data_IF_386550296497
#
_entry.id   IF_386550296497
#
_cell.length_a   1.000
_cell.length_b   1.000
_cell.length_c   1.000
_cell.angle_alpha   90.00
_cell.angle_beta   90.00
_cell.angle_gamma   90.00
#
_symmetry.space_group_name_H-M   'P 1'
#
loop_
_entity.id
_entity.type
_entity.pdbx_description
1 polymer ?
#
# COMPACT_ATOMS: atom_id res chain seq x y z
N UNK A 1 2.80 -28.62 5.45
CA UNK A 1 2.72 -28.48 4.31
C UNK A 1 3.40 -26.75 3.69
N UNK A 2 3.60 -26.79 2.56
CA UNK A 2 3.69 -25.37 1.70
C UNK A 2 3.61 -25.00 0.93
N UNK A 3 3.02 -23.72 0.57
CA UNK A 3 2.37 -23.13 -0.25
C UNK A 3 2.82 -21.62 -1.05
N UNK A 4 2.92 -21.44 -2.48
CA UNK A 4 3.15 -20.39 -2.58
C UNK A 4 1.80 -19.50 -3.52
N UNK A 5 1.50 -18.44 -3.72
CA UNK A 5 0.66 -17.56 -4.31
C UNK A 5 1.27 -16.57 -4.48
N UNK A 6 0.33 -15.84 -5.82
CA UNK A 6 0.51 -14.35 -5.84
C UNK A 6 -0.72 -13.83 -5.15
N UNK A 7 -0.57 -12.84 -5.15
CA UNK A 7 -1.53 -11.86 -4.20
C UNK A 7 -1.64 -10.58 -4.72
N UNK A 8 -2.76 -9.76 -4.60
CA UNK A 8 -2.88 -7.91 -4.61
C UNK A 8 -3.72 -7.83 -3.81
N UNK A 9 -2.92 -6.98 -3.24
CA UNK A 9 -3.51 -5.90 -1.31
C UNK A 9 -3.96 -4.50 -2.35
N UNK A 10 -5.13 -4.56 -2.25
CA UNK A 10 -5.43 -2.88 -2.53
C UNK A 10 -6.00 -2.24 -1.66
N UNK A 11 -5.04 -1.28 -1.34
CA UNK A 11 -4.83 -0.26 0.07
C UNK A 11 -5.52 1.21 -0.55
N UNK A 12 -6.08 1.97 0.20
CA UNK A 12 -6.52 2.91 0.08
C UNK A 12 -5.66 4.44 0.59
N UNK A 13 -5.26 4.99 0.09
CA UNK A 13 -4.33 6.31 1.02
C UNK A 13 -4.60 7.45 0.15
N UNK A 14 -5.36 8.74 0.96
CA UNK A 14 -5.36 10.03 1.13
C UNK A 14 -4.60 10.79 1.65
N UNK A 15 -3.84 11.89 1.53
CA UNK A 15 -3.39 12.98 2.48
C UNK A 15 -4.63 13.48 3.17
N UNK A 16 -4.00 14.36 4.18
CA UNK A 16 -5.00 14.25 4.96
C UNK A 16 -4.91 16.12 4.52
N UNK A 17 -5.56 16.56 3.83
CA UNK A 17 -5.64 17.68 3.32
C UNK A 17 -6.24 18.87 4.18
N UNK A 18 -6.85 19.17 5.53
CA UNK A 18 -7.00 19.98 5.91
C UNK A 18 -5.42 20.10 6.89
N UNK A 19 -5.00 20.70 6.53
CA UNK A 19 -3.42 20.83 7.34
C UNK A 19 -2.49 22.01 6.84
N UNK A 20 -1.68 22.40 7.39
CA UNK A 20 -0.49 23.12 6.95
C UNK A 20 0.67 22.54 6.96
N UNK A 21 1.58 22.75 6.15
CA UNK A 21 3.64 22.41 6.47
C UNK A 21 4.41 23.28 5.98
N UNK A 22 5.05 23.00 6.67
CA UNK A 22 6.55 23.86 6.62
C UNK A 22 7.27 23.38 5.24
N UNK A 23 7.41 23.65 4.34
CA UNK A 23 8.39 23.48 3.06
C UNK A 23 9.58 24.58 3.08
N UNK A 24 10.40 23.94 2.30
CA UNK A 24 11.86 24.64 2.35
C UNK A 24 12.51 24.56 0.70
N UNK A 25 13.08 25.41 0.42
CA UNK A 25 13.66 25.55 -0.91
C UNK A 25 13.23 26.86 -1.88
N UNK A 26 13.43 26.75 -3.60
CA UNK A 26 12.54 27.83 -4.19
C UNK A 26 11.65 27.37 -5.28
N UNK A 27 10.96 28.22 -5.14
CA UNK A 27 9.49 28.19 -6.00
C UNK A 27 9.99 29.20 -7.01
N UNK A 28 10.00 28.99 -8.55
CA UNK A 28 10.13 29.64 -9.49
C UNK A 28 9.77 29.30 -11.16
N UNK A 29 8.23 28.82 -10.88
CA UNK A 29 7.54 29.10 -11.62
C UNK A 29 7.13 30.14 -12.90
N UNK A 30 7.12 29.93 -14.24
CA UNK A 30 6.69 31.04 -15.46
C UNK A 30 5.06 31.66 -15.04
N UNK A 31 4.82 32.83 -14.68
CA UNK A 31 3.91 33.64 -15.16
C UNK A 31 2.40 33.03 -15.29
N UNK A 32 2.54 32.27 -16.42
CA UNK A 32 1.37 31.51 -17.17
C UNK A 32 1.02 30.64 -16.50
N UNK A 33 1.75 30.03 -15.32
CA UNK A 33 1.63 28.53 -14.33
C UNK A 33 0.97 29.23 -13.31
N UNK A 34 -0.31 28.36 -12.74
CA UNK A 34 -1.37 28.62 -11.84
C UNK A 34 -0.55 28.36 -10.38
N UNK A 35 0.53 28.13 -10.70
CA UNK A 35 1.45 27.89 -9.38
C UNK A 35 2.09 28.84 -8.86
N UNK A 36 2.43 29.95 -9.95
CA UNK A 36 3.06 31.03 -9.78
C UNK A 36 3.10 31.96 -8.76
N UNK A 37 1.75 31.52 -8.24
CA UNK A 37 1.42 32.70 -6.65
C UNK A 37 1.98 32.29 -5.63
N UNK A 38 2.62 30.87 -5.86
CA UNK A 38 3.51 29.98 -4.51
C UNK A 38 4.98 30.41 -5.13
N UNK A 39 5.08 31.47 -5.94
CA UNK A 39 7.03 32.07 -6.61
C UNK A 39 7.47 32.64 -4.80
N UNK A 40 8.58 32.15 -4.64
CA UNK A 40 9.14 32.33 -3.61
C UNK A 40 10.57 31.37 -3.08
N UNK A 41 11.11 32.03 -2.19
CA UNK A 41 12.43 31.25 -1.54
C UNK A 41 11.39 30.96 -0.30
N UNK A 42 11.41 29.90 0.63
CA UNK A 42 10.88 28.76 1.77
C UNK A 42 11.82 28.61 2.64
N UNK A 43 12.21 29.07 3.71
CA UNK A 43 13.14 28.46 5.25
C UNK A 43 11.95 28.33 6.03
N UNK A 44 12.13 27.62 7.31
CA UNK A 44 11.87 26.72 8.32
C UNK A 44 11.22 28.37 8.79
N UNK A 45 11.68 29.49 9.04
CA UNK A 45 11.50 30.77 9.41
C UNK A 45 10.89 32.32 8.42
N UNK A 46 10.87 31.66 6.89
CA UNK A 46 10.09 32.56 6.26
C UNK A 46 8.61 33.10 6.64
N UNK A 47 7.99 34.11 6.37
CA UNK A 47 7.06 34.77 6.62
C UNK A 47 5.92 34.17 5.37
N UNK A 48 6.73 33.49 4.24
CA UNK A 48 5.39 32.78 3.98
C UNK A 48 5.16 31.45 4.22
N UNK A 49 5.96 31.01 5.23
CA UNK A 49 5.54 29.74 5.85
C UNK A 49 4.47 29.40 7.07
N UNK A 50 3.82 28.76 7.23
CA UNK A 50 3.88 27.50 6.71
C UNK A 50 2.73 27.41 5.47
N UNK A 51 2.79 26.58 5.00
CA UNK A 51 1.72 26.86 3.94
C UNK A 51 0.21 25.76 3.66
N UNK A 52 -0.47 26.43 3.65
CA UNK A 52 -2.20 26.00 4.22
C UNK A 52 -2.52 24.79 2.77
N UNK A 53 -2.35 23.77 2.93
CA UNK A 53 -3.23 22.76 1.69
C UNK A 53 -4.24 22.69 1.83
N UNK A 54 -5.28 23.37 2.56
CA UNK A 54 -7.16 22.66 2.62
C UNK A 54 -7.75 23.11 1.22
N UNK A 55 -7.43 24.06 0.59
CA UNK A 55 -7.68 24.34 -0.60
C UNK A 55 -7.40 23.22 -1.92
N UNK A 56 -6.47 22.38 -1.83
CA UNK A 56 -5.98 21.14 -2.78
C UNK A 56 -5.18 22.24 -3.17
N UNK A 57 -5.08 23.62 -3.98
CA UNK A 57 -3.84 24.44 -4.75
C UNK A 57 -2.75 23.84 -5.10
N UNK A 58 -1.91 24.23 -3.76
CA UNK A 58 -0.83 24.02 -3.51
C UNK A 58 -0.22 22.16 -3.55
N UNK A 59 -0.86 21.41 -2.95
CA UNK A 59 -0.73 20.01 -3.05
C UNK A 59 -2.01 19.07 -2.15
N UNK A 60 -2.50 18.36 -3.31
CA UNK A 60 -3.26 17.11 -3.24
C UNK A 60 -2.72 16.40 -3.29
N UNK A 61 -2.79 15.21 -2.30
CA UNK A 61 -1.81 13.45 -2.91
C UNK A 61 -3.10 12.55 -2.37
N UNK A 62 -2.89 11.94 -3.21
CA UNK A 62 -4.03 10.59 -3.16
C UNK A 62 -3.97 9.45 -4.31
N UNK A 63 -3.83 7.97 -3.80
CA UNK A 63 -3.84 7.37 -5.35
C UNK A 63 -5.36 6.49 -5.07
N UNK A 64 -5.77 7.23 -6.23
CA UNK A 64 -7.32 7.01 -6.60
C UNK A 64 -7.94 5.56 -6.80
N UNK A 65 -6.91 5.11 -7.64
CA UNK A 65 -7.69 3.18 -8.00
C UNK A 65 -6.44 2.68 -7.12
N UNK A 66 -5.96 2.78 -5.64
CA UNK A 66 -5.71 2.43 -5.41
C UNK A 66 -4.43 1.90 -5.13
N UNK A 67 -3.59 1.88 -3.63
CA UNK A 67 -2.40 1.79 -3.59
C UNK A 67 -1.67 -0.13 -3.91
N UNK A 68 -1.49 -0.71 -4.65
CA UNK A 68 -1.90 -1.61 -5.35
C UNK A 68 -0.27 -2.62 -4.97
N UNK A 69 -0.49 -3.47 -3.71
CA UNK A 69 1.00 -4.32 -3.65
C UNK A 69 0.70 -5.42 -4.29
N UNK A 70 1.54 -5.61 -5.40
CA UNK A 70 1.14 -6.87 -6.01
C UNK A 70 2.78 -7.97 -5.69
N UNK A 71 2.68 -9.04 -4.93
CA UNK A 71 3.26 -10.01 -4.48
C UNK A 71 2.92 -11.34 -4.59
N UNK A 72 4.34 -11.93 -4.27
CA UNK A 72 4.00 -13.16 -3.82
C UNK A 72 4.65 -13.78 -2.57
N UNK A 73 3.43 -14.54 -1.82
CA UNK A 73 3.99 -15.17 -0.99
C UNK A 73 4.49 -16.59 -0.81
N UNK A 74 5.25 -17.02 0.04
CA UNK A 74 5.62 -18.22 0.40
C UNK A 74 5.03 -18.46 2.30
N UNK A 75 4.28 -19.57 2.12
CA UNK A 75 3.30 -19.98 3.60
C UNK A 75 3.55 -21.32 3.57
N UNK A 76 4.01 -21.51 5.46
CA UNK A 76 3.97 -23.43 5.54
C UNK A 76 2.35 -23.10 6.55
N UNK A 77 2.22 -24.54 6.46
CA UNK A 77 0.83 -24.76 6.98
C UNK A 77 1.22 -25.85 7.96
N UNK A 78 1.13 -25.39 8.82
CA UNK A 78 1.64 -26.83 10.18
C UNK A 78 -0.03 -27.20 11.23
N UNK A 79 -0.28 -28.66 10.57
CA UNK A 79 -1.55 -29.39 11.37
C UNK A 79 -1.12 -29.29 12.38
N UNK A 80 -2.22 -28.83 13.69
CA UNK A 80 -2.14 -28.21 15.10
C UNK A 80 -3.67 -29.27 15.86
N UNK A 81 -4.09 -29.50 14.52
CA UNK A 81 -5.65 -30.43 15.45
C UNK A 81 -5.91 -31.57 15.86
N UNK A 82 -4.22 -31.77 16.30
CA UNK A 82 -4.31 -33.07 17.43
C UNK A 82 -4.15 -31.92 19.08
N UNK A 83 -3.83 -30.66 19.11
CA UNK A 83 -4.11 -29.85 20.03
C UNK A 83 -5.46 -29.57 20.97
N UNK A 84 -6.54 -29.84 19.76
CA UNK A 84 -7.66 -29.55 19.81
C UNK A 84 -8.85 -31.13 20.14
N UNK A 85 -7.98 -32.28 20.39
CA UNK A 85 -8.12 -33.44 19.96
C UNK A 85 -9.00 -33.82 18.62
N UNK A 86 -8.94 -33.01 17.91
CA UNK A 86 -9.24 -33.47 16.67
C UNK A 86 -8.43 -34.19 15.70
N UNK A 87 -8.49 -36.11 15.83
CA UNK A 87 -7.99 -37.37 15.19
C UNK A 87 -8.35 -37.10 13.72
N UNK A 88 -9.21 -36.76 13.27
CA UNK A 88 -10.40 -37.45 11.64
C UNK A 88 -9.88 -36.10 11.61
N UNK A 89 -8.90 -35.92 10.87
CA UNK A 89 -8.17 -34.60 9.91
C UNK A 89 -8.89 -35.33 8.54
N UNK A 90 -9.77 -35.57 7.95
CA UNK A 90 -10.46 -36.02 6.77
C UNK A 90 -11.63 -35.48 7.02
N UNK A 91 -12.67 -35.12 8.26
CA UNK A 91 -13.56 -33.93 8.33
C UNK A 91 -13.45 -32.31 8.58
N UNK A 92 -12.50 -32.55 9.65
CA UNK A 92 -11.90 -31.19 9.96
C UNK A 92 -10.46 -31.38 10.01
N UNK A 93 -9.48 -30.27 9.80
CA UNK A 93 -8.44 -30.11 9.94
C UNK A 93 -7.78 -28.26 10.22
N UNK A 94 -7.19 -28.78 11.15
CA UNK A 94 -6.81 -27.60 11.82
C UNK A 94 -5.11 -26.82 12.17
N UNK A 95 -5.28 -26.11 10.74
CA UNK A 95 -3.41 -25.13 10.70
C UNK A 95 -3.32 -23.92 11.00
N UNK A 96 -2.23 -24.15 11.72
CA UNK A 96 -1.55 -22.86 12.48
C UNK A 96 -0.84 -22.46 10.80
N UNK A 97 -0.89 -21.05 10.24
CA UNK A 97 -0.27 -20.58 9.02
C UNK A 97 0.05 -19.72 9.38
N UNK A 98 1.97 -19.71 8.36
CA UNK A 98 2.43 -18.29 8.99
C UNK A 98 3.50 -18.38 7.42
N UNK A 99 3.78 -17.20 6.63
CA UNK A 99 4.51 -16.75 5.59
C UNK A 99 4.60 -15.47 5.91
N UNK A 100 5.92 -15.36 4.56
CA UNK A 100 6.46 -13.74 3.94
C UNK A 100 6.46 -13.72 2.50
N UNK A 101 5.68 -12.99 2.33
CA UNK A 101 5.47 -12.13 1.09
C UNK A 101 6.97 -11.16 0.53
N UNK A 102 6.51 -11.12 -0.57
CA UNK A 102 7.62 -9.70 -1.09
C UNK A 102 6.70 -9.49 -2.61
N UNK A 103 6.98 -8.51 -3.40
CA UNK A 103 6.49 -7.45 -4.08
C UNK A 103 6.66 -6.10 -4.84
N UNK A 104 6.09 -5.50 -5.67
CA UNK A 104 6.39 -4.50 -5.99
C UNK A 104 5.05 -3.62 -5.55
N UNK A 105 4.87 -2.16 -5.38
CA UNK A 105 4.06 -1.10 -5.75
C UNK A 105 3.63 -0.77 -6.41
N UNK A 106 2.60 -0.36 -7.01
CA UNK A 106 1.52 -0.36 -8.65
C UNK A 106 0.25 0.42 -8.05
N UNK A 107 0.91 1.98 -8.01
CA UNK A 107 -0.21 2.88 -7.71
C UNK A 107 -0.88 3.42 -9.14
N UNK A 108 -1.80 4.26 -9.07
CA UNK A 108 -2.49 5.40 -9.81
C UNK A 108 -2.77 6.13 -9.14
N UNK A 109 -1.39 7.34 -8.86
CA UNK A 109 -1.86 8.15 -8.31
C UNK A 109 -1.91 9.82 -8.64
N UNK A 110 -3.51 10.60 -8.06
CA UNK A 110 -3.61 11.41 -8.50
C UNK A 110 -3.29 12.58 -7.03
N UNK A 111 -2.35 13.65 -8.15
CA UNK A 111 -1.68 14.67 -7.18
C UNK A 111 -2.10 15.48 -8.11
N UNK A 112 -2.30 16.79 -6.77
CA UNK A 112 -2.03 18.26 -7.58
C UNK A 112 -1.03 18.67 -7.28
N UNK A 113 -0.29 19.14 -7.70
CA UNK A 113 1.38 19.88 -7.61
C UNK A 113 1.17 21.15 -8.00
N UNK A 114 1.51 22.32 -7.40
CA UNK A 114 1.37 23.84 -7.97
C UNK A 114 0.50 24.04 -9.46
N UNK A 115 -0.58 23.37 -9.67
CA UNK A 115 -1.35 23.69 -11.15
C UNK A 115 -1.03 22.75 -11.85
N UNK A 116 -0.06 21.63 -12.07
CA UNK A 116 0.65 21.28 -13.16
C UNK A 116 -0.31 20.05 -13.22
N UNK A 117 0.13 19.67 -14.67
CA UNK A 117 -1.15 18.84 -15.19
C UNK A 117 0.08 17.34 -14.48
N UNK A 118 -1.20 16.25 -14.00
CA UNK A 118 -0.65 15.41 -13.05
C UNK A 118 -0.74 14.22 -14.18
N UNK A 119 0.07 12.86 -13.57
CA UNK A 119 0.28 11.94 -14.05
C UNK A 119 -1.02 11.06 -14.10
N UNK A 120 -1.68 10.95 -12.94
CA UNK A 120 -2.87 9.78 -13.37
C UNK A 120 -2.45 8.98 -13.97
N UNK A 121 -1.71 7.54 -14.25
CA UNK A 121 -1.36 6.40 -14.96
C UNK A 121 -0.44 5.65 -13.61
N UNK A 122 -1.23 4.77 -14.05
CA UNK A 122 0.02 3.38 -13.53
C UNK A 122 1.00 3.42 -13.13
N UNK A 123 1.95 3.21 -12.22
CA UNK A 123 3.61 2.95 -12.17
C UNK A 123 4.00 2.35 -11.46
N UNK A 124 5.29 1.47 -11.25
CA UNK A 124 5.61 1.08 -10.37
C UNK A 124 6.55 1.49 -9.46
N UNK A 125 5.89 2.08 -8.48
CA UNK A 125 6.79 3.28 -7.65
C UNK A 125 7.73 2.85 -6.33
N UNK A 126 7.80 1.28 -6.04
CA UNK A 126 8.78 1.12 -5.35
C UNK A 126 8.39 0.02 -4.97
N UNK A 127 8.38 -1.21 -3.88
CA UNK A 127 8.51 -2.50 -3.17
C UNK A 127 7.91 -2.53 -1.63
N UNK A 128 7.62 -3.68 -1.47
CA UNK A 128 6.77 -4.35 -0.25
C UNK A 128 7.45 -5.82 0.16
N UNK A 129 7.56 -5.17 1.44
CA UNK A 129 7.32 -6.95 1.81
C UNK A 129 6.79 -6.89 2.92
N UNK A 130 6.07 -8.38 3.33
CA UNK A 130 5.26 -8.66 4.35
C UNK A 130 5.73 -10.02 5.08
N UNK A 131 5.05 -9.83 6.32
CA UNK A 131 4.79 -11.15 6.91
C UNK A 131 4.05 -11.30 7.68
N UNK A 132 2.76 -12.62 7.55
CA UNK A 132 1.61 -13.26 8.19
C UNK A 132 1.51 -14.58 8.85
N UNK A 133 0.47 -14.63 10.03
CA UNK A 133 0.28 -15.74 11.02
C UNK A 133 -1.42 -15.63 10.74
N UNK A 134 -1.78 -16.80 10.67
CA UNK A 134 -3.14 -16.99 11.03
C UNK A 134 -3.77 -18.87 11.03
N UNK A 135 -5.07 -18.85 11.34
CA UNK A 135 -5.68 -20.31 11.37
C UNK A 135 -6.15 -20.20 10.53
N UNK A 136 -6.27 -22.11 9.48
CA UNK A 136 -6.96 -22.25 8.56
C UNK A 136 -7.86 -23.66 9.05
N UNK A 137 -8.77 -23.66 8.59
CA UNK A 137 -9.96 -24.86 9.13
C UNK A 137 -10.15 -25.10 7.55
N UNK A 138 -9.56 -26.22 6.94
CA UNK A 138 -10.19 -27.33 5.90
C UNK A 138 -11.46 -28.13 6.82
N UNK A 139 -12.42 -28.30 5.78
CA UNK A 139 -13.49 -28.80 6.23
C UNK A 139 -13.79 -30.05 4.78
N UNK A 140 -13.72 -31.21 5.10
CA UNK A 140 -13.99 -32.41 3.86
C UNK A 140 -12.94 -32.68 3.26
N UNK A 141 -11.84 -31.64 3.53
CA UNK A 141 -10.70 -31.61 2.72
C UNK A 141 -10.49 -31.14 1.41
N UNK A 142 -12.17 -30.62 1.28
CA UNK A 142 -12.24 -29.66 -0.13
C UNK A 142 -12.27 -28.02 -0.09
N UNK A 143 -13.03 -27.78 1.18
CA UNK A 143 -13.29 -26.12 1.46
C UNK A 143 -12.61 -25.97 2.62
N UNK A 144 -12.41 -24.22 2.89
CA UNK A 144 -11.45 -24.08 4.14
C UNK A 144 -12.13 -22.72 3.79
N UNK A 145 -11.84 -21.82 5.73
CA UNK A 145 -11.91 -20.86 6.03
C UNK A 145 -10.77 -20.17 6.79
N UNK A 146 -10.01 -19.01 6.08
CA UNK A 146 -8.73 -19.26 7.11
C UNK A 146 -8.88 -17.54 7.59
N UNK A 147 -8.25 -17.18 8.46
CA UNK A 147 -8.24 -16.15 8.92
C UNK A 147 -6.11 -15.83 9.31
N UNK A 148 -6.04 -14.34 8.75
CA UNK A 148 -4.89 -14.05 9.11
C UNK A 148 -4.38 -12.79 9.18
N UNK A 149 -3.67 -12.41 10.06
CA UNK A 149 -2.81 -11.51 10.24
C UNK A 149 -1.83 -10.99 9.28
N UNK A 150 -1.81 -9.66 8.45
CA UNK A 150 -0.64 -9.81 7.68
C UNK A 150 -0.10 -8.26 8.32
N UNK A 151 1.39 -8.09 8.56
CA UNK A 151 2.12 -6.77 8.83
C UNK A 151 3.33 -6.55 7.37
N UNK A 152 3.24 -5.30 6.90
CA UNK A 152 3.96 -5.23 6.01
C UNK A 152 4.37 -4.09 5.98
N UNK A 153 5.76 -3.95 5.20
CA UNK A 153 6.19 -2.13 4.76
C UNK A 153 6.53 -1.87 3.56
N UNK A 154 6.26 -0.73 3.67
CA UNK A 154 6.47 -0.54 1.96
C UNK A 154 7.01 0.33 1.68
N UNK A 155 8.00 0.72 0.72
CA UNK A 155 8.86 1.64 0.45
C UNK A 155 9.31 2.17 -1.34
N UNK A 156 8.49 3.35 -1.50
CA UNK A 156 7.88 4.08 -2.38
C UNK A 156 9.18 5.49 -2.79
N UNK A 157 9.88 5.37 -3.61
CA UNK A 157 10.83 6.12 -4.26
C UNK A 157 10.45 7.05 -5.40
N UNK A 158 9.68 6.30 -5.99
CA UNK A 158 9.30 7.10 -7.49
C UNK A 158 7.68 6.81 -7.81
N UNK A 159 7.38 8.12 -7.02
CA UNK A 159 5.81 7.84 -7.30
C UNK A 159 6.10 9.65 -8.01
N UNK A 160 5.08 9.00 -9.10
CA UNK A 160 4.75 9.93 -10.69
C UNK A 160 3.88 11.00 -9.97
N UNK A 161 4.13 11.85 -9.91
CA UNK A 161 3.56 13.67 -9.37
C UNK A 161 2.46 14.18 -10.69
N UNK A 162 3.51 14.33 -11.70
CA UNK A 162 2.99 15.01 -12.64
C UNK A 162 3.85 14.55 -14.01
N UNK A 163 3.62 15.09 -15.17
CA UNK A 163 4.21 14.39 -16.46
C UNK A 163 5.49 14.37 -16.61
N UNK A 164 6.14 15.66 -16.02
CA UNK A 164 7.51 15.36 -15.76
C UNK A 164 8.33 13.97 -14.91
N UNK A 165 9.21 13.55 -15.03
CA UNK A 165 9.72 11.98 -14.71
C UNK A 165 10.16 12.96 -13.65
N UNK A 166 10.96 14.06 -13.85
CA UNK A 166 11.41 14.91 -12.30
C UNK A 166 11.04 15.10 -10.85
N UNK A 167 9.58 15.84 -11.21
CA UNK A 167 8.51 15.80 -10.32
C UNK A 167 8.23 14.29 -9.56
N UNK A 168 9.05 13.98 -8.77
CA UNK A 168 8.17 12.79 -7.94
C UNK A 168 8.31 13.15 -6.47
N UNK A 169 7.41 11.70 -6.11
CA UNK A 169 7.70 12.19 -4.56
C UNK A 169 8.07 10.69 -3.87
N UNK A 170 8.04 10.21 -2.60
CA UNK A 170 8.68 8.99 -1.85
C UNK A 170 7.65 9.20 -0.32
N UNK A 171 7.83 7.50 -0.75
CA UNK A 171 7.06 7.37 0.63
C UNK A 171 6.70 6.29 1.39
N UNK A 172 7.33 5.67 2.68
CA UNK A 172 7.56 4.63 3.08
C UNK A 172 6.38 4.54 4.24
N UNK A 173 6.11 3.08 4.65
CA UNK A 173 5.18 2.95 5.85
C UNK A 173 4.70 1.68 6.09
N UNK A 174 4.59 1.38 7.39
CA UNK A 174 4.02 -0.41 7.97
C UNK A 174 2.41 -0.18 7.62
N UNK A 175 1.73 -1.23 7.43
CA UNK A 175 0.72 -1.49 7.58
C UNK A 175 0.40 -2.93 7.98
N UNK A 176 -0.91 -2.81 8.72
CA UNK A 176 -1.50 -4.13 8.83
C UNK A 176 -2.90 -4.20 8.44
N UNK A 177 -3.03 -5.56 8.25
CA UNK A 177 -4.36 -6.04 7.68
C UNK A 177 -5.02 -7.37 8.35
N UNK A 178 -6.08 -7.29 8.34
CA UNK A 178 -7.01 -8.26 8.92
C UNK A 178 -7.50 -8.68 7.18
N UNK A 179 -7.16 -10.33 6.85
CA UNK A 179 -7.52 -11.04 6.26
C UNK A 179 -8.69 -12.13 6.60
N UNK A 180 -9.94 -12.57 5.98
CA UNK A 180 -10.54 -13.52 5.72
C UNK A 180 -10.93 -14.21 4.71
N UNK A 181 -10.23 -15.28 4.55
CA UNK A 181 -10.78 -15.82 3.38
C UNK A 181 -11.65 -17.43 3.45
N UNK A 182 -12.36 -17.67 2.16
CA UNK A 182 -12.93 -18.96 1.87
C UNK A 182 -12.42 -18.97 0.81
N UNK A 183 -12.66 -20.68 0.36
CA UNK A 183 -12.10 -21.23 -1.07
C UNK A 183 -12.24 -22.80 -0.63
N UNK A 184 -12.05 -23.29 -2.34
CA UNK A 184 -12.04 -24.52 -1.82
C UNK A 184 -11.00 -25.36 -2.83
N UNK A 185 -10.79 -26.76 -2.46
CA UNK A 185 -9.30 -27.45 -2.41
C UNK A 185 -9.59 -28.45 -3.54
N UNK A 186 -9.16 -28.44 -4.54
CA UNK A 186 -8.86 -29.27 -5.69
C UNK A 186 -7.73 -29.77 -6.42
N UNK A 187 -7.82 -30.99 -6.43
CA UNK A 187 -6.67 -32.19 -6.94
C UNK A 187 -6.80 -31.79 -8.23
N UNK A 188 -5.60 -31.80 -9.08
CA UNK A 188 -5.23 -31.82 -10.61
C UNK A 188 -4.55 -32.99 -10.43
#
# INVERSE_FOLDING_TARGET
QYSISIGVDHMKYVMKQNQTALITGTINLPSSESGSAYNGIYSLNSDNNPIDFTDGTFLQFEHTDGLNYIHTEIARFADISNWFGIHNTDKLQINFTEGLGAGFIYPKTNTVLLGKTRHDDFHISGYGVSAKAGLNLTFLKHFYVQGEFKYGYINMNDIRTTQSAADKASQHFNFFERIVAVGGIFKL
#
